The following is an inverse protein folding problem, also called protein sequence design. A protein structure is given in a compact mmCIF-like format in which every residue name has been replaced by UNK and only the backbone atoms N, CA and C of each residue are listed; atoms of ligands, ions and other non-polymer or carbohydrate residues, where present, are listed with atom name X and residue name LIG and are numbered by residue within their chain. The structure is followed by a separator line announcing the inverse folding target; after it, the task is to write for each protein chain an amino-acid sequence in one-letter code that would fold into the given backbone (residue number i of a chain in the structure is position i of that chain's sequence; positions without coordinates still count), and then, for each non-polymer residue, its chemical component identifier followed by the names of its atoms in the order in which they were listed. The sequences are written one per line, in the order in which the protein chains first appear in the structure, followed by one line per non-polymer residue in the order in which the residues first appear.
data_IF_624131987092
#
_entry.id   IF_624131987092
#
_cell.length_a   1.000
_cell.length_b   1.000
_cell.length_c   1.000
_cell.angle_alpha   90.00
_cell.angle_beta   90.00
_cell.angle_gamma   90.00
#
_symmetry.space_group_name_H-M   'P 1'
#
loop_
_entity.id
_entity.type
_entity.pdbx_description
1 polymer ?
#
# COMPACT_ATOMS: atom_id res chain seq x y z
N UNK A 1 7.07 5.24 19.95
CA UNK A 1 7.40 4.07 18.92
C UNK A 1 6.54 3.81 18.00
N UNK A 2 6.72 3.68 16.83
CA UNK A 2 5.32 2.87 15.77
C UNK A 2 5.33 1.79 16.52
N UNK A 3 3.85 1.41 16.29
CA UNK A 3 3.29 -0.03 16.53
C UNK A 3 3.84 -0.90 15.15
N UNK A 4 4.59 -2.26 15.73
CA UNK A 4 4.23 -2.75 14.61
C UNK A 4 3.84 -3.50 13.64
N UNK A 5 2.39 -3.70 14.26
CA UNK A 5 1.23 -4.06 13.59
C UNK A 5 0.53 -3.29 12.71
N UNK A 6 1.08 -1.85 12.85
CA UNK A 6 0.50 -0.38 11.83
C UNK A 6 1.83 -0.85 10.56
N UNK A 7 3.13 -1.32 10.76
CA UNK A 7 3.93 -1.64 9.50
C UNK A 7 3.55 -2.54 9.36
N UNK A 8 3.50 -3.40 9.74
CA UNK A 8 2.76 -4.97 8.79
C UNK A 8 1.19 -4.39 7.76
N UNK A 9 0.89 -3.78 8.36
CA UNK A 9 -0.32 -3.33 7.54
C UNK A 9 -0.32 -2.71 6.29
N UNK A 10 0.97 -1.86 6.86
CA UNK A 10 1.29 -0.32 5.34
C UNK A 10 2.14 -1.31 4.66
N UNK A 11 2.96 -2.07 4.70
CA UNK A 11 3.82 -2.73 3.40
C UNK A 11 2.87 -3.24 2.47
N UNK A 12 2.11 -4.45 2.43
CA UNK A 12 1.02 -4.85 1.44
C UNK A 12 0.06 -3.68 0.96
N UNK A 13 -0.22 -2.51 1.57
CA UNK A 13 -0.50 -1.03 0.83
C UNK A 13 0.30 -0.24 0.32
N UNK A 14 1.37 -0.36 0.61
CA UNK A 14 2.51 0.29 -0.23
C UNK A 14 2.98 -0.66 -1.28
N UNK A 15 3.22 -2.25 -1.33
CA UNK A 15 3.21 -2.97 -2.35
C UNK A 15 2.21 -2.24 -4.18
N UNK A 16 1.17 -3.01 -3.23
CA UNK A 16 -0.50 -2.67 -4.13
C UNK A 16 -0.24 -1.12 -4.73
N UNK A 17 0.00 0.27 -4.18
CA UNK A 17 0.50 1.42 -4.52
C UNK A 17 1.62 1.26 -5.68
N UNK A 18 2.49 0.55 -5.30
CA UNK A 18 3.86 0.84 -6.02
C UNK A 18 3.47 -0.39 -7.33
N UNK A 19 2.87 -1.33 -7.38
CA UNK A 19 2.74 -1.98 -8.50
C UNK A 19 1.65 -1.04 -9.31
N UNK A 20 0.71 -0.46 -9.03
CA UNK A 20 0.13 0.64 -9.82
C UNK A 20 0.44 1.01 -10.52
N UNK A 21 1.23 2.20 -9.40
CA UNK A 21 2.09 3.56 -10.20
C UNK A 21 3.38 2.83 -10.88
N UNK A 22 3.83 1.55 -11.10
CA UNK A 22 5.22 1.06 -11.45
C UNK A 22 6.33 1.83 -10.74
N UNK A 23 6.39 2.12 -9.54
CA UNK A 23 7.96 2.41 -9.06
C UNK A 23 8.18 1.77 -7.69
N UNK A 24 9.49 2.36 -7.37
CA UNK A 24 10.41 1.72 -7.36
C UNK A 24 10.84 0.11 -7.84
N UNK A 25 10.61 -1.16 -7.36
CA UNK A 25 11.30 -2.25 -7.65
C UNK A 25 10.09 -2.98 -9.33
N UNK A 26 8.89 -2.45 -8.89
CA UNK A 26 7.63 -2.96 -9.95
C UNK A 26 8.00 -1.23 -10.95
N UNK A 27 8.96 -0.67 -11.14
CA UNK A 27 9.13 0.00 -12.15
C UNK A 27 10.96 -0.57 -12.92
N UNK A 28 10.97 -1.24 -12.99
CA UNK A 28 11.92 -2.16 -13.00
C UNK A 28 11.97 -3.60 -13.89
N UNK A 29 12.81 -3.49 -14.83
CA UNK A 29 12.50 -4.00 -16.35
C UNK A 29 12.31 -5.43 -15.97
N UNK A 30 13.03 -6.05 -14.73
CA UNK A 30 12.69 -7.14 -14.62
C UNK A 30 11.67 -8.05 -13.61
N UNK A 31 10.87 -6.54 -13.14
CA UNK A 31 9.95 -6.52 -12.18
C UNK A 31 8.61 -5.95 -13.04
N UNK A 32 8.81 -5.60 -14.05
CA UNK A 32 7.71 -4.53 -14.42
C UNK A 32 6.38 -5.20 -15.21
N UNK A 33 6.36 -6.82 -15.27
CA UNK A 33 5.70 -8.01 -16.18
C UNK A 33 4.49 -7.97 -14.56
N UNK A 34 4.83 -7.52 -13.46
CA UNK A 34 3.75 -7.51 -12.02
C UNK A 34 3.04 -6.69 -12.42
N UNK A 35 3.48 -5.31 -12.68
CA UNK A 35 2.71 -3.77 -13.16
C UNK A 35 1.74 -3.99 -14.63
N UNK A 36 2.31 -4.92 -15.53
CA UNK A 36 1.64 -5.19 -16.90
C UNK A 36 0.14 -6.64 -16.05
N UNK A 37 0.90 -7.42 -15.30
CA UNK A 37 -0.13 -8.59 -15.03
C UNK A 37 -1.38 -7.42 -14.24
N UNK A 38 -0.73 -6.31 -13.81
CA UNK A 38 -2.16 -5.59 -12.54
C UNK A 38 -2.58 -5.16 -13.42
N UNK A 39 -2.15 -4.19 -14.17
CA UNK A 39 -3.33 -3.76 -15.53
C UNK A 39 -4.09 -4.37 -16.20
N UNK A 40 -4.14 -5.99 -16.14
CA UNK A 40 -5.20 -6.59 -16.73
C UNK A 40 -5.85 -7.14 -15.87
N UNK A 41 -6.24 -7.05 -14.70
CA UNK A 41 -7.09 -7.39 -13.78
C UNK A 41 -8.44 -5.90 -14.07
N UNK A 42 -9.71 -6.58 -13.32
CA UNK A 42 -11.18 -5.85 -13.52
C UNK A 42 -10.65 -4.34 -12.95
N UNK A 43 -11.07 -3.95 -13.43
CA UNK A 43 -10.81 -2.33 -13.08
C UNK A 43 -11.44 -2.10 -11.67
N UNK A 44 -12.89 -2.70 -11.14
CA UNK A 44 -13.37 -3.00 -9.86
C UNK A 44 -12.62 -3.14 -8.98
N UNK A 45 -12.40 -4.34 -9.13
CA UNK A 45 -10.98 -5.50 -7.86
C UNK A 45 -10.05 -4.34 -8.17
N UNK A 46 -8.96 -3.81 -9.14
CA UNK A 46 -8.12 -2.78 -8.71
C UNK A 46 -8.71 -1.76 -8.14
N UNK A 47 -9.60 -1.09 -8.48
CA UNK A 47 -9.82 0.29 -7.69
C UNK A 47 -10.58 -0.13 -6.04
N UNK A 48 -11.03 -1.06 -5.75
CA UNK A 48 -11.22 -1.43 -4.52
C UNK A 48 -10.57 -2.03 -3.78
N UNK A 49 -9.15 -2.33 -4.25
CA UNK A 49 -7.50 -2.38 -3.56
C UNK A 49 -6.75 -1.44 -3.61
N UNK A 50 -7.27 -0.76 -4.15
CA UNK A 50 -6.44 1.06 -4.15
C UNK A 50 -7.20 1.64 -3.03
N UNK A 51 -8.67 1.62 -2.98
CA UNK A 51 -9.21 2.57 -1.61
C UNK A 51 -8.55 2.10 -0.52
N UNK A 52 -8.67 0.68 -0.30
CA UNK A 52 -8.10 -0.16 0.78
C UNK A 52 -6.40 0.54 1.09
N UNK A 53 -5.64 0.11 -0.18
CA UNK A 53 -4.86 0.46 0.26
C UNK A 53 -4.08 1.98 0.64
N UNK A 54 -5.03 2.87 0.06
CA UNK A 54 -5.11 4.58 0.52
C UNK A 54 -5.50 5.03 1.59
N UNK A 55 -6.55 3.99 2.18
CA UNK A 55 -7.28 4.26 3.40
C UNK A 55 -6.52 3.53 4.55
N UNK A 56 -5.45 2.59 4.49
CA UNK A 56 -4.51 2.06 4.99
C UNK A 56 -3.12 2.73 4.99
N UNK A 57 -3.00 3.19 4.18
CA UNK A 57 -1.75 4.18 4.39
C UNK A 57 -1.88 5.63 4.53
N UNK A 58 -3.11 6.42 5.18
CA UNK A 58 -3.30 7.44 5.01
C UNK A 58 -3.50 7.59 6.41
N UNK A 59 -3.94 6.19 7.06
CA UNK A 59 -4.24 5.69 8.79
C UNK A 59 -2.93 5.27 9.17
N UNK A 60 -1.79 4.64 8.50
CA UNK A 60 -0.52 4.20 8.91
C UNK A 60 0.13 5.89 8.89
N UNK A 61 0.20 6.74 8.14
CA UNK A 61 0.99 8.00 8.15
C UNK A 61 0.32 8.60 9.45
N UNK A 62 -0.96 9.34 9.53
CA UNK A 62 -1.10 9.50 10.68
C UNK A 62 -0.78 9.15 11.85
N UNK A 63 -0.99 7.82 12.14
CA UNK A 63 -0.40 7.01 12.90
C UNK A 63 1.73 6.95 13.11
N UNK A 64 2.28 7.23 12.48
CA UNK A 64 3.43 7.52 12.23
C UNK A 64 3.81 8.71 12.71
N UNK A 65 3.62 10.03 12.27
CA UNK A 65 3.41 11.48 12.11
C UNK A 65 2.92 12.05 13.66
N UNK A 66 2.24 10.65 14.66
CA UNK A 66 1.56 11.01 15.97
C UNK A 66 0.08 11.68 15.91
N UNK A 67 -0.44 12.20 14.60
CA UNK A 67 -1.49 12.39 14.74
C UNK A 67 -2.88 11.61 15.44
N UNK A 68 -2.63 10.32 15.60
CA UNK A 68 -3.36 9.72 16.51
C UNK A 68 -2.52 8.41 17.23
N UNK A 69 -3.19 8.30 17.58
CA UNK A 69 -2.20 6.89 18.84
C UNK A 69 -3.31 5.47 18.79
N UNK A 70 -2.74 4.39 18.34
CA UNK A 70 -3.74 3.06 18.68
C UNK A 70 -3.38 2.95 20.14
N UNK A 71 -5.03 2.84 20.64
CA UNK A 71 -5.05 2.57 22.07
C UNK A 71 -4.38 1.44 22.41
N UNK A 72 -3.07 1.64 22.97
CA UNK A 72 -2.63 0.51 24.11
C UNK A 72 -3.14 0.76 24.64
N UNK A 73 -3.99 -0.68 25.07
CA UNK A 73 -4.22 -0.82 26.86
C UNK A 73 -3.32 -1.84 27.57
#
# INVERSE_FOLDING_TARGET
MINPWVIAAMIPAMVIVMIHFAIGPFGHPTRLHWHMKWATWPTSIRRLLLIIATITLIAGASHATGLWFWPTD
#
